data_IF_880906593014
#
_entry.id   IF_880906593014
#
_cell.length_a   1.000
_cell.length_b   1.000
_cell.length_c   1.000
_cell.angle_alpha   90.00
_cell.angle_beta   90.00
_cell.angle_gamma   90.00
#
_symmetry.space_group_name_H-M   'P 1'
#
loop_
_entity.id
_entity.type
_entity.pdbx_description
1 polymer ?
#
# COMPACT_ATOMS: atom_id res chain seq x y z
N UNK A 1 2.22 -11.07 -5.48
CA UNK A 1 1.78 -10.49 -5.98
C UNK A 1 0.34 -9.48 -5.15
N UNK A 2 0.71 -8.47 -5.32
CA UNK A 2 -0.84 -8.00 -4.18
C UNK A 2 -1.57 -7.20 -5.20
N UNK A 3 -2.58 -7.47 -5.80
CA UNK A 3 -3.56 -6.89 -6.56
C UNK A 3 -3.97 -5.91 -5.61
N UNK A 4 -4.69 -4.47 -6.54
CA UNK A 4 -5.36 -3.73 -6.27
C UNK A 4 -6.55 -4.31 -5.74
N UNK A 5 -6.85 -3.95 -4.58
CA UNK A 5 -8.27 -4.51 -4.31
C UNK A 5 -9.18 -3.22 -3.87
N UNK A 6 -10.20 -3.73 -4.94
CA UNK A 6 -11.02 -2.49 -5.17
C UNK A 6 -12.06 -2.62 -3.50
N UNK A 7 -12.51 -0.75 -3.40
CA UNK A 7 -12.90 -0.97 -1.97
C UNK A 7 -13.89 0.10 -3.05
N UNK A 8 -15.24 -0.13 -2.47
CA UNK A 8 -16.58 1.08 -2.17
C UNK A 8 -17.02 0.80 -0.55
N UNK A 9 -17.41 2.14 -0.04
CA UNK A 9 -18.16 2.20 0.77
C UNK A 9 -19.28 3.28 0.83
N UNK A 10 -20.08 2.82 0.59
CA UNK A 10 -21.09 3.85 0.62
C UNK A 10 -21.02 5.25 2.21
N UNK A 11 -21.82 5.84 1.33
CA UNK A 11 -21.58 7.31 2.96
C UNK A 11 -23.26 7.84 2.86
N UNK A 12 -23.99 8.76 4.00
CA UNK A 12 -25.21 9.06 3.61
C UNK A 12 -24.89 10.34 3.47
N UNK A 13 -23.29 10.90 3.39
CA UNK A 13 -23.01 12.28 3.70
C UNK A 13 -22.97 12.73 2.04
N UNK A 14 -22.75 13.73 2.11
CA UNK A 14 -23.02 14.56 0.54
C UNK A 14 -21.00 14.56 0.17
N UNK A 15 -20.50 14.14 -1.14
CA UNK A 15 -19.46 14.50 -1.60
C UNK A 15 -18.40 15.50 -0.30
N UNK A 16 -18.87 16.57 -0.66
CA UNK A 16 -18.21 17.42 -0.08
C UNK A 16 -18.15 17.68 1.66
N UNK A 17 -19.14 17.00 1.84
CA UNK A 17 -19.07 16.58 4.05
C UNK A 17 -18.24 15.84 3.68
N UNK A 18 -18.33 14.34 3.05
CA UNK A 18 -17.81 13.23 3.46
C UNK A 18 -15.85 13.57 3.32
N UNK A 19 -15.21 14.71 2.35
CA UNK A 19 -14.44 14.93 2.11
C UNK A 19 -13.71 16.03 3.19
N UNK A 20 -14.70 16.75 3.35
CA UNK A 20 -14.07 17.52 4.69
C UNK A 20 -13.66 16.86 6.00
N UNK A 21 -14.92 16.06 6.55
CA UNK A 21 -14.34 14.87 7.52
C UNK A 21 -13.25 14.07 7.51
N UNK A 22 -12.94 13.63 6.11
CA UNK A 22 -11.90 12.84 6.41
C UNK A 22 -10.95 13.43 6.23
N UNK A 23 -10.73 15.04 5.50
CA UNK A 23 -9.35 15.84 5.54
C UNK A 23 -9.10 16.46 6.83
N UNK A 24 -10.60 16.32 8.03
CA UNK A 24 -10.13 16.79 9.38
C UNK A 24 -9.52 15.70 10.03
N UNK A 25 -9.80 14.50 9.74
CA UNK A 25 -9.50 13.45 10.57
C UNK A 25 -8.53 12.82 10.32
N UNK A 26 -8.02 13.02 8.93
CA UNK A 26 -6.54 12.59 8.58
C UNK A 26 -5.14 13.39 9.53
N UNK A 27 -3.96 12.88 9.97
CA UNK A 27 -3.62 13.57 10.27
C UNK A 27 -2.01 14.17 9.47
N UNK A 28 -2.37 15.77 9.66
CA UNK A 28 -1.89 16.45 8.66
C UNK A 28 -0.79 16.49 8.40
N UNK A 29 0.10 16.01 6.98
CA UNK A 29 1.52 15.63 6.75
C UNK A 29 2.50 16.41 7.03
N UNK A 30 2.79 17.78 7.80
CA UNK A 30 3.81 18.21 7.45
C UNK A 30 4.77 17.67 8.30
N UNK A 31 5.82 17.88 7.74
CA UNK A 31 7.59 17.06 7.63
C UNK A 31 7.71 17.19 9.22
N UNK A 32 7.41 18.53 9.48
CA UNK A 32 7.64 18.51 11.28
C UNK A 32 6.57 18.50 12.52
N UNK A 33 5.77 18.23 12.24
CA UNK A 33 3.90 17.70 12.88
C UNK A 33 3.90 16.65 12.93
N UNK A 34 4.57 15.52 12.53
CA UNK A 34 4.57 14.18 12.86
C UNK A 34 4.83 13.73 14.33
N UNK A 35 4.50 14.37 15.04
CA UNK A 35 4.28 13.58 16.85
C UNK A 35 3.45 12.59 16.60
N UNK A 36 3.77 11.36 15.37
CA UNK A 36 3.34 10.18 15.36
C UNK A 36 3.50 9.76 17.02
N UNK A 37 2.31 8.95 17.43
CA UNK A 37 2.20 8.70 18.70
C UNK A 37 4.06 7.34 19.03
N UNK A 38 4.11 7.40 20.14
CA UNK A 38 5.46 6.75 20.75
C UNK A 38 5.24 5.45 20.94
N UNK A 39 3.65 5.29 21.13
CA UNK A 39 3.06 4.02 21.13
C UNK A 39 3.19 2.86 20.06
N UNK A 40 3.69 3.22 19.13
CA UNK A 40 3.62 2.53 17.73
C UNK A 40 2.04 2.64 17.10
N UNK A 41 1.06 3.56 17.65
CA UNK A 41 -0.41 3.56 16.48
C UNK A 41 0.18 4.13 15.05
N UNK A 42 -0.58 3.36 14.80
CA UNK A 42 -1.16 3.79 13.02
C UNK A 42 -1.68 5.45 12.93
N UNK A 43 -1.35 5.91 12.20
CA UNK A 43 -2.07 7.30 11.54
C UNK A 43 -2.33 7.51 10.16
N UNK A 44 -2.95 8.28 9.52
CA UNK A 44 -3.33 8.64 8.38
C UNK A 44 -2.94 9.50 7.86
N UNK A 45 -2.14 9.61 6.48
CA UNK A 45 -1.73 10.71 5.81
C UNK A 45 -2.47 10.82 4.82
N UNK A 46 -2.16 11.58 3.75
CA UNK A 46 -2.21 12.04 1.85
C UNK A 46 -3.07 12.83 1.87
N UNK A 47 -3.66 13.46 0.70
CA UNK A 47 -4.43 14.38 -0.03
C UNK A 47 -5.78 14.13 0.30
N UNK A 48 -6.81 14.38 0.22
CA UNK A 48 -8.30 13.88 0.45
C UNK A 48 -8.82 15.66 -0.45
N UNK A 49 -9.72 15.49 -1.83
CA UNK A 49 -10.73 16.44 -2.60
C UNK A 49 -11.74 15.88 -2.35
N UNK A 50 -12.88 15.97 -3.31
CA UNK A 50 -13.82 15.81 -3.49
C UNK A 50 -13.27 14.70 -5.29
N UNK A 51 -12.23 15.08 -5.99
CA UNK A 51 -12.47 14.09 -6.74
C UNK A 51 -11.41 13.41 -7.09
N UNK A 52 -10.19 13.38 -6.35
CA UNK A 52 -9.31 12.42 -5.53
C UNK A 52 -8.71 12.29 -4.37
N UNK A 53 -9.00 11.24 -4.10
CA UNK A 53 -8.34 11.12 -2.73
C UNK A 53 -7.47 9.70 -2.61
N UNK A 54 -5.96 10.17 -2.61
CA UNK A 54 -5.11 9.25 -2.13
C UNK A 54 -4.38 9.03 -0.95
N UNK A 55 -4.70 8.61 0.36
CA UNK A 55 -4.32 7.94 1.42
C UNK A 55 -4.09 6.69 1.76
N UNK A 56 -2.93 7.09 2.73
CA UNK A 56 -1.89 5.56 3.35
C UNK A 56 -2.47 5.72 4.76
N UNK A 57 -2.04 4.61 5.72
CA UNK A 57 -1.91 4.37 7.35
C UNK A 57 -0.05 4.22 6.91
N UNK A 58 0.81 4.95 8.13
CA UNK A 58 1.56 4.77 8.60
C UNK A 58 1.52 4.66 9.94
N UNK A 59 2.99 3.52 9.99
CA UNK A 59 3.52 3.53 11.40
C UNK A 59 4.56 4.58 11.99
N UNK A 60 4.67 5.02 12.75
CA UNK A 60 5.84 5.96 13.36
C UNK A 60 7.25 5.38 13.46
N UNK A 61 8.05 6.17 12.27
CA UNK A 61 9.35 5.53 12.55
C UNK A 61 9.20 4.31 11.60
N UNK A 62 8.36 3.45 11.27
CA UNK A 62 8.81 2.68 10.20
C UNK A 62 8.35 2.81 8.58
N UNK A 63 9.56 2.85 7.64
CA UNK A 63 10.14 2.84 6.97
C UNK A 63 9.41 1.40 5.91
N UNK A 64 8.65 1.23 5.21
CA UNK A 64 8.00 0.02 4.45
C UNK A 64 7.55 0.50 3.17
N UNK A 65 8.15 0.60 1.48
CA UNK A 65 8.10 1.03 0.27
C UNK A 65 6.59 -0.23 0.12
N UNK A 66 6.40 -1.23 0.30
CA UNK A 66 5.21 -1.91 0.19
C UNK A 66 4.06 -1.98 0.69
N UNK A 67 4.22 -0.60 1.20
CA UNK A 67 2.97 0.00 1.77
C UNK A 67 1.71 0.34 0.82
N UNK A 68 0.41 -0.49 1.32
CA UNK A 68 -0.48 0.51 0.60
C UNK A 68 -0.91 1.70 0.51
N UNK A 69 -1.38 2.07 -0.32
CA UNK A 69 -2.32 3.74 -1.08
C UNK A 69 -3.58 2.77 -1.49
N UNK A 70 -4.23 3.98 -0.64
CA UNK A 70 -5.85 3.96 -1.28
C UNK A 70 -5.65 5.11 -2.38
N UNK A 71 -6.04 4.49 -3.66
CA UNK A 71 -6.41 5.61 -4.70
C UNK A 71 -7.82 5.76 -4.79
N UNK A 72 -8.78 6.86 -5.01
CA UNK A 72 -10.07 6.44 -4.65
C UNK A 72 -10.74 8.42 -5.12
N UNK A 73 -11.95 8.14 -5.27
CA UNK A 73 -12.94 9.52 -5.30
C UNK A 73 -14.31 8.94 -4.80
N UNK A 74 -15.04 10.70 -4.59
CA UNK A 74 -15.86 10.31 -3.94
C UNK A 74 -17.55 10.74 -5.17
N UNK A 75 -18.06 9.33 -5.03
CA UNK A 75 -19.12 9.50 -6.66
C UNK A 75 -20.72 9.57 -6.11
N UNK A 76 -20.94 10.81 -6.45
CA UNK A 76 -22.78 11.25 -5.65
C UNK A 76 -23.63 10.08 -5.96
N UNK A 77 -24.36 10.02 -5.14
CA UNK A 77 -25.33 8.71 -5.36
C UNK A 77 -27.02 9.24 -4.93
N UNK A 78 -27.87 8.49 -5.16
CA UNK A 78 -29.03 9.32 -4.07
C UNK A 78 -28.76 8.91 -2.72
N UNK A 79 -29.28 10.29 -2.02
CA UNK A 79 -29.06 9.86 -0.99
C UNK A 79 -27.54 10.05 0.00
N UNK A 80 -26.11 10.07 -1.20
CA UNK A 80 -25.19 10.51 -0.29
C UNK A 80 -24.41 10.43 -1.67
N UNK A 81 -23.07 9.55 -1.25
CA UNK A 81 -22.13 9.57 -1.84
C UNK A 81 -21.31 7.77 -1.77
N UNK A 82 -20.57 7.66 -2.70
CA UNK A 82 -20.03 6.19 -2.23
C UNK A 82 -18.36 6.16 -2.67
N UNK A 83 -17.86 6.46 -1.90
CA UNK A 83 -16.21 6.00 -1.56
C UNK A 83 -16.06 5.07 -2.96
N UNK A 84 -15.29 5.06 -3.91
CA UNK A 84 -15.05 4.31 -5.02
C UNK A 84 -13.29 4.50 -5.02
N UNK A 85 -12.64 3.14 -5.45
CA UNK A 85 -11.33 3.32 -5.59
C UNK A 85 -10.77 2.03 -5.38
N UNK A 86 -9.53 1.55 -5.11
CA UNK A 86 -8.39 0.62 -4.83
C UNK A 86 -7.68 0.54 -4.08
N UNK A 87 -7.03 -0.02 -2.93
CA UNK A 87 -6.20 -0.07 -2.08
C UNK A 87 -5.20 -1.37 -2.81
N UNK A 88 -3.41 -0.75 -2.66
CA UNK A 88 -2.37 -1.05 -3.44
C UNK A 88 -1.51 -0.62 -3.38
N UNK A 89 -0.57 -1.72 -4.14
CA UNK A 89 0.86 -1.32 -3.38
C UNK A 89 1.28 0.16 -4.48
N UNK A 90 1.83 1.36 -4.37
CA UNK A 90 2.44 1.74 -4.90
C UNK A 90 2.97 1.60 -6.43
N UNK A 91 2.73 2.75 -7.39
CA UNK A 91 2.48 1.63 -9.00
C UNK A 91 3.90 1.55 -8.96
N UNK A 92 4.96 2.85 -8.70
CA UNK A 92 6.52 2.31 -8.77
C UNK A 92 6.86 1.78 -8.25
N UNK A 93 6.57 1.10 -6.97
CA UNK A 93 7.04 0.36 -6.22
C UNK A 93 6.77 -1.38 -6.93
N UNK A 94 5.59 -1.59 -7.32
CA UNK A 94 5.12 -2.49 -8.19
C UNK A 94 6.43 -2.69 -9.34
N UNK A 95 6.35 -1.90 -10.30
CA UNK A 95 6.93 -1.67 -11.79
C UNK A 95 8.59 -1.89 -11.20
N UNK A 96 9.08 -1.36 -10.44
CA UNK A 96 10.55 -1.51 -9.77
C UNK A 96 10.41 -2.74 -9.28
N UNK A 97 9.40 -3.54 -8.41
CA UNK A 97 9.79 -4.94 -8.33
C UNK A 97 10.01 -5.75 -9.11
N UNK A 98 9.09 -5.31 -9.79
CA UNK A 98 8.79 -6.49 -11.30
C UNK A 98 10.11 -6.48 -12.09
N UNK A 99 10.75 -5.28 -12.58
CA UNK A 99 12.20 -5.45 -13.50
C UNK A 99 13.01 -5.91 -12.89
N UNK A 100 13.19 -5.39 -11.14
CA UNK A 100 14.33 -6.07 -9.93
C UNK A 100 14.17 -8.11 -10.60
N UNK A 101 12.91 -8.05 -10.65
CA UNK A 101 12.93 -9.91 -10.03
C UNK A 101 13.21 -10.36 -11.81
N UNK A 102 12.61 -9.55 -12.62
CA UNK A 102 12.29 -10.17 -13.81
C UNK A 102 14.30 -10.22 -14.39
N UNK A 103 14.89 -9.29 -14.16
CA UNK A 103 16.29 -8.78 -14.45
C UNK A 103 16.94 -9.96 -13.73
N UNK A 104 16.76 -10.43 -12.94
CA UNK A 104 17.50 -11.21 -11.81
C UNK A 104 17.14 -12.28 -12.28
N UNK A 105 15.62 -12.83 -12.47
CA UNK A 105 15.82 -14.04 -13.11
C UNK A 105 16.34 -14.39 -14.94
N UNK A 106 16.18 -13.46 -15.78
CA UNK A 106 17.05 -13.86 -16.99
C UNK A 106 18.55 -13.71 -16.58
N UNK A 107 19.23 -13.16 -16.01
CA UNK A 107 20.53 -13.40 -15.50
C UNK A 107 20.86 -14.73 -14.73
N UNK A 108 19.47 -15.29 -14.19
CA UNK A 108 19.59 -16.87 -13.44
C UNK A 108 19.56 -17.36 -13.83
N UNK A 109 18.97 -17.34 -15.26
CA UNK A 109 18.22 -18.19 -16.22
C UNK A 109 19.86 -18.59 -17.45
N UNK A 110 20.10 -17.53 -17.90
CA UNK A 110 21.26 -17.03 -18.60
C UNK A 110 22.67 -17.85 -18.33
N UNK A 111 22.61 -17.71 -16.85
CA UNK A 111 24.23 -18.05 -16.70
C UNK A 111 23.30 -19.95 -16.47
N UNK A 112 22.11 -20.24 -15.72
CA UNK A 112 22.66 -21.54 -15.97
C UNK A 112 22.55 -22.40 -17.42
N UNK A 113 21.68 -21.92 -18.14
CA UNK A 113 21.70 -22.18 -19.36
C UNK A 113 23.56 -22.65 -20.10
N UNK A 114 24.33 -21.27 -19.47
CA UNK A 114 25.70 -20.95 -20.08
C UNK A 114 26.33 -22.31 -19.64
N UNK A 115 26.11 -22.49 -17.73
CA UNK A 115 26.97 -23.41 -17.39
C UNK A 115 26.71 -25.08 -17.54
N UNK A 116 25.31 -25.09 -18.22
CA UNK A 116 24.64 -26.62 -18.39
C UNK A 116 25.20 -26.77 -20.04
N UNK A 117 25.45 -25.88 -20.92
CA UNK A 117 25.78 -25.99 -21.99
C UNK A 117 27.85 -26.16 -22.12
N UNK A 118 28.32 -25.50 -21.51
CA UNK A 118 29.85 -25.12 -21.36
C UNK A 118 30.62 -25.79 -20.51
N UNK A 119 29.82 -25.94 -19.32
CA UNK A 119 30.58 -26.86 -18.20
C UNK A 119 31.13 -25.95 -17.52
N UNK A 120 31.26 -24.57 -17.79
CA UNK A 120 31.81 -23.48 -16.57
C UNK A 120 31.40 -23.71 -14.96
N UNK A 121 32.28 -23.67 -14.09
CA UNK A 121 32.01 -24.00 -12.54
C UNK A 121 31.61 -22.36 -12.36
N UNK A 122 31.94 -21.33 -12.96
CA UNK A 122 32.09 -20.23 -12.89
C UNK A 122 30.51 -19.58 -12.84
N UNK A 123 29.79 -20.35 -13.78
CA UNK A 123 28.35 -19.82 -14.71
C UNK A 123 27.51 -20.57 -13.51
N UNK A 124 27.89 -21.95 -12.74
CA UNK A 124 26.98 -22.60 -11.62
C UNK A 124 26.96 -21.97 -10.25
N UNK A 125 28.49 -21.13 -10.35
CA UNK A 125 28.59 -19.84 -8.88
C UNK A 125 27.17 -18.47 -9.26
N UNK A 126 27.43 -18.50 -10.43
CA UNK A 126 26.21 -16.74 -10.69
C UNK A 126 24.64 -17.31 -10.89
N UNK A 127 24.86 -19.07 -11.18
CA UNK A 127 23.39 -19.27 -11.00
C UNK A 127 22.70 -19.46 -9.81
N UNK A 128 23.84 -20.14 -8.65
CA UNK A 128 23.65 -20.32 -7.30
C UNK A 128 23.39 -18.74 -6.87
N UNK A 129 24.32 -17.93 -6.62
CA UNK A 129 23.75 -15.85 -6.05
C UNK A 129 22.73 -15.80 -6.70
N UNK A 130 22.56 -16.25 -8.10
CA UNK A 130 20.83 -15.51 -8.88
C UNK A 130 19.88 -16.05 -8.03
N UNK A 131 19.60 -17.69 -7.73
CA UNK A 131 18.68 -17.93 -7.25
C UNK A 131 18.99 -17.66 -5.66
N UNK A 132 19.88 -17.45 -4.74
CA UNK A 132 19.64 -16.64 -3.34
C UNK A 132 19.36 -15.33 -3.80
N UNK A 133 19.65 -14.89 -4.66
CA UNK A 133 19.06 -12.90 -5.02
C UNK A 133 17.34 -13.40 -5.09
N UNK A 134 16.62 -14.07 -6.21
CA UNK A 134 15.82 -14.32 -6.39
C UNK A 134 14.71 -14.83 -5.14
N UNK A 135 15.49 -15.92 -4.48
CA UNK A 135 14.96 -16.07 -2.98
C UNK A 135 14.42 -14.96 -1.91
N UNK A 136 16.08 -14.17 -2.17
CA UNK A 136 15.52 -13.12 -0.86
C UNK A 136 14.32 -12.37 -1.14
N UNK A 137 14.31 -11.81 -2.75
CA UNK A 137 13.45 -10.53 -3.47
C UNK A 137 12.10 -10.98 -3.33
N UNK A 138 11.74 -12.71 -3.44
CA UNK A 138 10.11 -12.51 -3.47
C UNK A 138 9.99 -12.83 -1.77
N UNK A 139 11.20 -13.36 -0.92
CA UNK A 139 10.83 -13.28 0.71
C UNK A 139 10.90 -11.74 1.03
N UNK A 140 11.06 -11.13 0.81
CA UNK A 140 11.51 -9.56 1.10
C UNK A 140 10.09 -8.77 0.52
N UNK A 141 9.42 -8.98 -0.62
CA UNK A 141 8.49 -8.25 -1.40
C UNK A 141 7.31 -9.28 -0.38
N UNK A 142 7.56 -10.43 -0.22
CA UNK A 142 6.11 -11.30 0.56
C UNK A 142 6.21 -10.65 1.64
N UNK A 143 7.15 -10.63 2.73
CA UNK A 143 7.26 -9.88 4.01
C UNK A 143 7.02 -8.30 4.04
N UNK A 144 7.13 -7.61 3.17
CA UNK A 144 6.98 -6.24 2.96
C UNK A 144 5.50 -6.21 2.75
N UNK A 145 4.94 -6.79 1.68
CA UNK A 145 3.53 -6.78 1.70
C UNK A 145 2.41 -7.58 2.86
N UNK A 146 2.87 -8.71 3.47
CA UNK A 146 2.51 -8.72 4.61
C UNK A 146 2.33 -8.00 5.53
N UNK A 147 3.29 -7.32 5.79
CA UNK A 147 2.80 -6.02 6.55
C UNK A 147 2.11 -4.82 6.28
N UNK A 148 2.59 -4.80 5.30
CA UNK A 148 1.23 -3.60 4.42
C UNK A 148 -0.29 -4.19 4.58
N UNK A 149 -0.42 -5.55 4.56
CA UNK A 149 -1.96 -5.68 4.57
C UNK A 149 -2.95 -5.09 5.96
N UNK A 150 -1.82 -5.07 7.20
CA UNK A 150 -2.65 -4.36 8.42
C UNK A 150 -2.97 -3.07 8.26
N UNK A 151 -2.07 -2.51 7.48
CA UNK A 151 -2.26 -1.00 6.98
C UNK A 151 -3.34 -0.58 6.53
N UNK A 152 -3.03 -1.90 5.37
CA UNK A 152 -4.68 -1.82 4.57
C UNK A 152 -5.93 -1.79 4.94
N UNK A 153 -6.23 -2.91 6.14
CA UNK A 153 -7.18 -3.46 6.81
C UNK A 153 -7.27 -2.49 7.71
N UNK A 154 -6.92 -1.30 8.35
CA UNK A 154 -6.44 -0.34 8.92
C UNK A 154 -7.21 0.63 8.56
N UNK A 155 -6.52 0.90 6.93
CA UNK A 155 -7.02 2.61 6.51
C UNK A 155 -8.33 2.06 6.11
N UNK A 156 -8.85 0.51 5.45
CA UNK A 156 -10.36 0.40 5.76
C UNK A 156 -11.17 0.48 6.52
N UNK A 157 -10.93 0.19 7.36
CA UNK A 157 -11.76 0.40 8.92
C UNK A 157 -11.52 1.67 9.47
N UNK A 158 -10.87 2.84 9.10
CA UNK A 158 -10.72 4.05 9.60
C UNK A 158 -11.40 4.81 8.52
N UNK A 159 -11.57 4.24 7.30
CA UNK A 159 -12.65 4.86 6.70
C UNK A 159 -13.89 5.03 6.63
N UNK A 160 -14.48 3.28 6.89
CA UNK A 160 -15.67 3.19 7.52
C UNK A 160 -16.26 3.72 8.78
N UNK A 161 -15.49 3.97 9.63
CA UNK A 161 -15.79 4.82 10.65
C UNK A 161 -16.06 6.49 11.15
N UNK A 162 -15.49 6.79 9.45
CA UNK A 162 -15.36 8.47 9.33
C UNK A 162 -16.75 8.38 8.20
N UNK A 163 -16.94 7.57 7.72
CA UNK A 163 -17.81 7.58 6.58
C UNK A 163 -19.20 7.34 6.42
N UNK A 164 -19.56 6.46 7.58
CA UNK A 164 -20.95 5.51 7.97
C UNK A 164 -21.69 6.11 9.08
N UNK A 165 -21.36 7.82 9.13
CA UNK A 165 -22.57 8.56 9.91
C UNK A 165 -22.38 7.86 11.24
N UNK A 166 -22.26 6.64 12.20
CA UNK A 166 -22.18 6.68 13.51
C UNK A 166 -21.03 7.04 14.05
N UNK A 167 -21.84 8.59 13.83
CA UNK A 167 -21.74 9.39 15.42
C UNK A 167 -22.19 8.39 16.99
N UNK A 168 -21.75 6.99 17.37
CA UNK A 168 -21.95 6.66 18.56
C UNK A 168 -21.86 7.82 19.50
N UNK A 169 -22.34 8.69 19.74
CA UNK A 169 -23.08 9.07 21.05
C UNK A 169 -22.08 7.83 22.27
N UNK A 170 -20.96 8.19 22.19
CA UNK A 170 -20.41 7.74 23.89
C UNK A 170 -20.90 8.80 24.40
N UNK A 171 -22.00 8.53 25.12
CA UNK A 171 -22.75 9.08 26.28
C UNK A 171 -21.95 8.88 27.69
N UNK A 172 -21.29 9.41 28.34
CA UNK A 172 -20.31 9.15 29.74
C UNK A 172 -20.50 10.21 29.91
#
# INVERSE_FOLDING_TARGET
MWRDAPIRIPSSLSPAEAARRLTEARTASSFWSARAPLDGSRIVVGRVSTDEITLTARQAYVRNSWRPVLEARLEPVPGGCELVGTIGWNPLVRMFTAVWLTGAGLLTLGSLLAGLTFGTAEALAVTGAGLAMLSFGVALTTFGGRSGRRDGQFLKGWLDRHLSGNDHHASA
#
